data_IF_228839907587
#
_entry.id   IF_228839907587
#
_cell.length_a   1.000
_cell.length_b   1.000
_cell.length_c   1.000
_cell.angle_alpha   90.00
_cell.angle_beta   90.00
_cell.angle_gamma   90.00
#
_symmetry.space_group_name_H-M   'P 1'
#
loop_
_entity.id
_entity.type
_entity.pdbx_description
1 polymer ?
#
# COMPACT_ATOMS: atom_id res chain seq x y z
N UNK A 1 -12.47 1.63 -7.74
CA UNK A 1 -13.99 2.13 -8.22
C UNK A 1 -13.68 3.42 -8.73
N UNK A 2 -15.08 3.56 -9.29
CA UNK A 2 -15.12 5.06 -10.44
C UNK A 2 -15.47 6.46 -9.33
N UNK A 3 -15.52 6.68 -8.37
CA UNK A 3 -14.78 7.97 -7.62
C UNK A 3 -14.69 7.67 -6.05
N UNK A 4 -13.78 8.12 -5.58
CA UNK A 4 -13.32 8.46 -4.25
C UNK A 4 -13.80 9.22 -3.84
N UNK A 5 -14.09 10.34 -3.98
CA UNK A 5 -14.68 11.72 -3.62
C UNK A 5 -16.10 12.09 -3.41
N UNK A 6 -16.77 12.55 -3.43
CA UNK A 6 -18.36 12.51 -3.20
C UNK A 6 -18.85 11.55 -3.87
N UNK A 7 -18.80 11.58 -5.14
CA UNK A 7 -19.58 9.29 -5.30
C UNK A 7 -18.76 8.40 -4.79
N UNK A 8 -18.10 8.26 -3.53
CA UNK A 8 -17.40 7.42 -3.19
C UNK A 8 -18.49 6.44 -2.32
N UNK A 9 -19.55 6.98 -2.12
CA UNK A 9 -21.02 6.30 -1.51
C UNK A 9 -21.57 5.14 -2.65
N UNK A 10 -21.90 5.97 -3.36
CA UNK A 10 -22.40 5.44 -5.00
C UNK A 10 -21.42 4.04 -5.57
N UNK A 11 -19.99 4.55 -5.67
CA UNK A 11 -19.10 3.91 -6.24
C UNK A 11 -18.66 2.73 -5.10
N UNK A 12 -19.14 2.37 -3.80
CA UNK A 12 -18.70 1.10 -3.19
C UNK A 12 -20.18 0.73 -3.04
N UNK A 13 -21.53 0.82 -3.54
CA UNK A 13 -22.30 0.60 -3.71
C UNK A 13 -22.84 -0.15 -4.67
N UNK A 14 -22.10 0.32 -5.74
CA UNK A 14 -22.10 -0.44 -7.28
C UNK A 14 -21.47 -1.37 -6.81
N UNK A 15 -19.46 -1.42 -6.41
CA UNK A 15 -18.61 -2.80 -6.28
C UNK A 15 -19.66 -4.04 -5.47
N UNK A 16 -20.77 -3.25 -4.49
CA UNK A 16 -21.27 -4.55 -3.59
C UNK A 16 -22.18 -5.05 -4.77
N UNK A 17 -23.15 -4.18 -5.41
CA UNK A 17 -23.95 -5.00 -6.57
C UNK A 17 -23.46 -5.38 -7.28
N UNK A 18 -22.13 -4.93 -8.06
CA UNK A 18 -21.56 -6.34 -8.45
C UNK A 18 -21.03 -7.19 -8.15
N UNK A 19 -20.91 -7.72 -6.86
CA UNK A 19 -20.34 -8.88 -5.98
C UNK A 19 -21.79 -9.72 -6.02
N UNK A 20 -22.35 -9.06 -5.80
CA UNK A 20 -23.69 -9.79 -5.44
C UNK A 20 -23.97 -10.56 -6.06
N UNK A 21 -24.19 -9.75 -7.60
CA UNK A 21 -25.37 -10.05 -8.98
C UNK A 21 -24.22 -11.15 -9.56
N UNK A 22 -23.19 -11.19 -9.50
CA UNK A 22 -22.30 -11.71 -10.42
C UNK A 22 -21.66 -13.68 -9.27
N UNK A 23 -22.24 -13.32 -7.87
CA UNK A 23 -21.56 -14.22 -6.86
C UNK A 23 -20.22 -14.41 -6.63
N UNK A 24 -19.61 -13.17 -6.99
CA UNK A 24 -17.78 -13.25 -6.58
C UNK A 24 -17.26 -12.39 -5.64
N UNK A 25 -16.43 -12.36 -4.69
CA UNK A 25 -15.13 -11.46 -4.27
C UNK A 25 -15.08 -10.38 -4.34
N UNK A 26 -15.34 -9.50 -3.84
CA UNK A 26 -15.20 -8.13 -3.76
C UNK A 26 -13.99 -7.56 -2.98
N UNK A 27 -12.73 -7.00 -3.62
CA UNK A 27 -11.63 -6.17 -3.07
C UNK A 27 -11.67 -4.59 -3.43
N UNK A 28 -11.96 -4.18 -2.64
CA UNK A 28 -12.29 -2.19 -2.72
C UNK A 28 -10.66 -1.80 -2.54
N UNK A 29 -10.11 -1.81 -3.30
CA UNK A 29 -8.84 -1.56 -3.66
C UNK A 29 -8.55 0.28 -3.13
N UNK A 30 -7.26 0.18 -2.50
CA UNK A 30 -7.14 1.57 -1.73
C UNK A 30 -7.95 2.71 -1.17
N UNK A 31 -9.08 2.05 -0.23
CA UNK A 31 -10.20 2.74 0.08
C UNK A 31 -9.85 4.00 0.74
N UNK A 32 -10.63 5.21 0.32
CA UNK A 32 -10.13 6.34 0.59
C UNK A 32 -11.31 7.53 0.52
N UNK A 33 -11.66 8.46 1.07
CA UNK A 33 -12.17 9.93 0.84
C UNK A 33 -11.06 11.07 0.18
N UNK A 34 -11.36 11.30 -0.98
CA UNK A 34 -10.77 12.00 -1.76
C UNK A 34 -11.30 13.13 -2.22
N UNK A 35 -10.54 14.53 -1.09
CA UNK A 35 -10.95 15.68 -1.06
C UNK A 35 -11.79 16.18 0.09
N UNK A 36 -11.64 17.68 0.58
CA UNK A 36 -12.62 18.27 1.68
C UNK A 36 -13.43 17.81 1.61
N UNK A 37 -14.62 17.78 0.94
CA UNK A 37 -15.80 17.65 0.86
C UNK A 37 -16.14 16.02 0.90
N UNK A 38 -15.98 15.24 0.78
CA UNK A 38 -15.77 13.67 0.85
C UNK A 38 -15.08 13.61 1.88
N UNK A 39 -14.75 14.09 2.97
CA UNK A 39 -14.10 13.67 4.46
C UNK A 39 -14.94 13.17 5.38
N UNK A 40 -14.63 12.01 5.75
CA UNK A 40 -15.77 11.76 6.99
C UNK A 40 -16.54 11.19 6.24
N UNK A 41 -16.87 10.24 4.45
CA UNK A 41 -17.60 9.91 4.15
C UNK A 41 -17.08 8.36 4.15
N UNK A 42 -15.91 7.86 4.44
CA UNK A 42 -15.48 7.09 4.95
C UNK A 42 -16.64 6.04 6.06
N UNK A 43 -16.52 6.60 6.76
CA UNK A 43 -17.17 5.93 8.06
C UNK A 43 -18.33 5.54 7.37
N UNK A 44 -19.51 5.80 6.46
CA UNK A 44 -20.92 5.32 5.76
C UNK A 44 -20.27 4.29 5.08
N UNK A 45 -19.10 5.01 4.30
CA UNK A 45 -18.95 3.44 3.39
C UNK A 45 -18.71 2.46 3.80
N UNK A 46 -17.84 2.18 4.61
CA UNK A 46 -17.39 1.36 5.74
C UNK A 46 -18.61 0.19 6.17
N UNK A 47 -19.63 1.23 6.87
CA UNK A 47 -21.07 0.75 6.98
C UNK A 47 -21.61 0.02 5.76
N UNK A 48 -21.43 0.33 4.70
CA UNK A 48 -21.64 -0.02 3.27
C UNK A 48 -20.97 -1.50 3.33
N UNK A 49 -19.80 -1.98 3.28
CA UNK A 49 -18.60 -3.17 3.20
C UNK A 49 -19.06 -4.18 4.45
N UNK A 50 -19.33 -3.40 5.50
CA UNK A 50 -20.18 -4.25 7.03
C UNK A 50 -21.40 -4.87 6.43
N UNK A 51 -22.53 -4.03 6.21
CA UNK A 51 -23.77 -4.73 5.46
C UNK A 51 -24.09 -5.19 4.56
N UNK A 52 -23.18 -5.45 3.44
CA UNK A 52 -22.73 -6.35 2.33
C UNK A 52 -22.13 -8.00 2.94
N UNK A 53 -21.56 -7.73 3.83
CA UNK A 53 -20.52 -8.77 4.91
C UNK A 53 -21.79 -9.50 5.45
N UNK A 54 -22.49 -8.97 6.36
CA UNK A 54 -24.08 -9.36 6.99
C UNK A 54 -24.59 -10.11 6.14
N UNK A 55 -24.78 -9.53 4.73
CA UNK A 55 -26.11 -10.70 3.85
C UNK A 55 -24.55 -12.02 2.99
N UNK A 56 -23.05 -12.30 3.89
CA UNK A 56 -22.73 -12.90 3.00
C UNK A 56 -21.77 -12.45 1.93
N UNK A 57 -21.63 -11.54 1.09
CA UNK A 57 -20.55 -11.30 0.52
C UNK A 57 -18.76 -10.96 0.97
N UNK A 58 -18.51 -11.71 0.54
CA UNK A 58 -16.98 -11.56 0.69
C UNK A 58 -16.12 -10.31 0.19
N UNK A 59 -16.76 -9.09 1.01
CA UNK A 59 -16.26 -7.80 0.33
C UNK A 59 -15.34 -7.83 1.10
N UNK A 60 -13.96 -6.88 1.25
CA UNK A 60 -12.74 -6.42 2.05
C UNK A 60 -12.62 -4.74 0.87
N UNK A 61 -11.34 -4.22 1.85
CA UNK A 61 -10.49 -3.34 1.17
C UNK A 61 -9.40 -3.29 1.51
N UNK A 62 -8.44 -2.89 1.30
CA UNK A 62 -7.01 -1.97 1.45
C UNK A 62 -7.25 -0.88 1.62
N UNK A 63 -5.79 -0.58 2.32
CA UNK A 63 -5.20 0.89 2.24
C UNK A 63 -3.90 0.90 2.67
N UNK A 64 -3.22 2.26 2.37
CA UNK A 64 -1.98 2.78 2.52
C UNK A 64 -1.89 3.65 3.90
N UNK A 65 -0.90 3.92 4.34
CA UNK A 65 -1.08 4.72 5.50
C UNK A 65 -0.60 6.35 5.41
N UNK A 66 -1.05 6.73 4.24
CA UNK A 66 -0.23 8.19 3.89
C UNK A 66 -1.91 9.15 3.83
N UNK A 67 -1.55 10.27 4.12
CA UNK A 67 -2.78 11.11 3.56
C UNK A 67 -2.64 11.73 1.99
N UNK A 68 -1.63 11.13 0.89
CA UNK A 68 -1.77 11.85 -0.27
C UNK A 68 -1.58 10.03 -1.32
N UNK A 69 -2.08 10.24 -2.21
CA UNK A 69 -2.35 9.13 -3.45
C UNK A 69 -1.36 9.59 -4.38
N UNK A 70 -1.11 8.92 -5.46
CA UNK A 70 -0.38 8.71 -6.63
C UNK A 70 -0.98 8.21 -7.46
N UNK A 71 -1.06 9.01 -8.72
CA UNK A 71 -1.42 8.29 -10.27
C UNK A 71 -0.95 9.07 -11.72
N UNK A 72 -0.99 8.77 -13.07
CA UNK A 72 -1.12 9.08 -13.83
C UNK A 72 -1.72 10.59 -13.58
N UNK A 73 -1.57 11.60 -14.28
CA UNK A 73 -1.90 13.15 -14.42
C UNK A 73 -3.39 13.21 -14.66
N UNK A 74 -2.96 12.36 -15.87
CA UNK A 74 -4.11 12.26 -16.63
C UNK A 74 -5.54 10.89 -16.13
N UNK A 75 -5.26 10.73 -15.23
CA UNK A 75 -6.52 9.53 -14.46
C UNK A 75 -7.18 11.25 -13.74
N UNK A 76 -6.21 12.24 -13.39
CA UNK A 76 -6.32 13.25 -12.19
C UNK A 76 -7.20 14.55 -12.86
N UNK A 77 -7.20 14.46 -14.54
CA UNK A 77 -7.46 15.39 -15.40
C UNK A 77 -8.42 14.66 -16.36
N UNK A 78 -8.47 14.05 -16.81
CA UNK A 78 -9.35 13.71 -17.53
C UNK A 78 -10.21 11.91 -18.01
N UNK A 79 -10.08 11.25 -17.14
CA UNK A 79 -10.53 9.96 -16.90
C UNK A 79 -12.10 10.14 -15.71
N UNK A 80 -12.38 11.28 -15.32
CA UNK A 80 -13.46 11.39 -14.26
C UNK A 80 -13.95 12.71 -14.72
N UNK A 81 -15.47 12.91 -14.99
CA UNK A 81 -15.87 13.83 -15.04
C UNK A 81 -16.13 15.05 -13.67
N UNK A 82 -14.78 14.73 -12.89
CA UNK A 82 -14.48 15.87 -12.37
C UNK A 82 -13.97 17.31 -12.94
N UNK A 83 -14.67 17.64 -12.43
CA UNK A 83 -14.67 19.50 -12.95
C UNK A 83 -13.55 19.93 -12.46
N UNK A 84 -12.01 20.24 -13.30
CA UNK A 84 -10.93 20.65 -12.84
C UNK A 84 -11.03 21.68 -12.09
N UNK A 85 -12.07 22.26 -12.23
CA UNK A 85 -12.30 23.37 -10.95
C UNK A 85 -12.52 23.24 -9.57
N UNK A 86 -12.52 21.61 -9.32
CA UNK A 86 -12.58 21.11 -7.88
C UNK A 86 -11.39 20.56 -6.98
N UNK A 87 -9.90 20.97 -7.97
CA UNK A 87 -8.95 20.46 -7.82
C UNK A 87 -8.44 21.42 -7.38
N UNK A 88 -8.06 21.32 -5.87
CA UNK A 88 -7.28 22.52 -5.86
C UNK A 88 -5.32 22.59 -6.22
N UNK A 89 -5.11 22.78 -7.13
CA UNK A 89 -3.89 22.32 -8.12
C UNK A 89 -2.48 22.90 -7.11
N UNK A 90 -2.52 23.57 -6.22
CA UNK A 90 -1.90 23.73 -5.20
C UNK A 90 -1.31 22.37 -4.03
N UNK A 91 -2.70 21.34 -4.11
CA UNK A 91 -1.99 19.85 -3.95
C UNK A 91 -1.93 19.32 -4.62
N UNK A 92 -1.77 19.26 -5.81
CA UNK A 92 -0.90 17.94 -6.68
C UNK A 92 0.39 18.65 -7.51
N UNK A 93 1.04 17.84 -6.75
CA UNK A 93 2.93 18.25 -7.33
C UNK A 93 3.02 16.83 -7.85
N UNK A 94 3.72 17.27 -9.13
CA UNK A 94 4.82 16.15 -10.13
C UNK A 94 5.47 15.35 -9.46
N UNK A 95 5.63 14.24 -9.66
CA UNK A 95 5.87 12.92 -8.85
C UNK A 95 6.92 12.73 -9.96
N UNK A 96 6.81 12.25 -11.34
CA UNK A 96 7.34 11.80 -12.20
C UNK A 96 7.57 12.20 -13.77
N UNK A 97 8.28 12.83 -14.58
CA UNK A 97 8.02 13.30 -15.50
C UNK A 97 9.56 12.43 -16.54
N UNK A 98 8.88 12.32 -17.88
CA UNK A 98 9.97 11.34 -18.80
C UNK A 98 10.94 12.44 -18.92
N UNK A 99 10.91 13.22 -19.29
CA UNK A 99 11.98 14.31 -20.52
C UNK A 99 11.83 15.97 -19.63
N UNK A 100 11.12 16.73 -18.46
CA UNK A 100 11.08 17.52 -18.04
C UNK A 100 11.06 16.98 -15.99
N UNK A 101 12.40 16.64 -15.75
CA UNK A 101 12.56 16.45 -14.38
C UNK A 101 12.58 17.74 -13.68
N UNK A 102 13.00 19.02 -14.17
CA UNK A 102 12.53 20.25 -13.52
C UNK A 102 11.45 20.72 -12.89
N UNK A 103 10.49 19.68 -13.39
CA UNK A 103 9.06 20.71 -12.99
C UNK A 103 8.48 19.12 -11.90
N UNK A 104 9.15 18.20 -11.57
CA UNK A 104 9.35 17.08 -10.30
C UNK A 104 9.65 18.03 -8.88
N UNK A 105 8.31 17.50 -8.06
CA UNK A 105 8.16 17.73 -7.24
C UNK A 105 7.89 19.62 -6.64
N UNK A 106 7.04 20.19 -8.13
CA UNK A 106 6.51 21.20 -7.81
C UNK A 106 4.76 21.10 -8.20
N UNK A 107 4.12 21.86 -7.53
CA UNK A 107 2.90 21.77 -7.54
C UNK A 107 2.34 22.34 -9.26
N UNK A 108 1.37 21.78 -9.18
CA UNK A 108 0.58 22.41 -11.27
C UNK A 108 0.29 23.60 -10.81
N UNK A 109 -0.02 24.63 -9.51
CA UNK A 109 -0.07 25.92 -9.04
C UNK A 109 1.23 26.63 -9.35
N UNK A 110 2.46 25.81 -9.25
CA UNK A 110 3.52 26.61 -9.06
C UNK A 110 4.25 26.81 -10.46
N UNK A 111 3.88 25.66 -11.11
CA UNK A 111 4.19 25.62 -12.48
C UNK A 111 3.22 26.40 -13.44
N UNK A 112 2.12 26.70 -13.31
CA UNK A 112 1.09 27.52 -13.43
C UNK A 112 1.27 28.83 -13.44
N UNK A 113 2.24 29.39 -12.14
CA UNK A 113 2.55 30.80 -11.82
C UNK A 113 3.99 31.19 -12.93
N UNK A 114 5.04 30.29 -12.50
CA UNK A 114 5.90 29.58 -13.82
C UNK A 114 5.87 30.41 -15.22
N UNK A 115 5.10 29.48 -15.63
CA UNK A 115 4.16 29.78 -16.88
C UNK A 115 3.40 30.99 -17.96
N UNK A 116 3.06 31.60 -16.07
CA UNK A 116 2.06 32.86 -16.63
C UNK A 116 0.77 32.88 -17.36
N UNK A 117 0.20 31.42 -17.14
CA UNK A 117 -1.29 30.97 -17.42
C UNK A 117 -1.49 29.81 -16.25
N UNK A 118 -3.06 29.97 -16.34
CA UNK A 118 -4.37 29.33 -15.20
C UNK A 118 -3.56 27.84 -14.93
N UNK A 119 -4.29 27.19 -13.85
CA UNK A 119 -4.00 26.13 -13.59
C UNK A 119 -4.47 24.82 -14.43
N UNK A 120 -5.55 24.95 -14.79
CA UNK A 120 -6.07 24.62 -15.88
C UNK A 120 -5.27 24.63 -17.58
N UNK A 121 -4.82 25.17 -17.65
CA UNK A 121 -4.37 25.56 -18.74
C UNK A 121 -2.79 24.93 -18.45
N UNK A 122 -1.92 25.15 -17.92
CA UNK A 122 -0.96 24.47 -17.01
C UNK A 122 -0.93 22.68 -17.02
N UNK A 123 -1.82 22.31 -16.40
CA UNK A 123 -2.42 21.04 -16.55
C UNK A 123 -2.60 20.03 -18.21
N UNK A 124 -3.02 21.14 -18.96
CA UNK A 124 -3.41 20.69 -20.23
C UNK A 124 -1.94 20.30 -20.91
N UNK A 125 -0.84 21.93 -20.48
CA UNK A 125 0.07 21.77 -21.11
C UNK A 125 1.18 20.65 -20.46
N UNK A 126 1.07 20.85 -19.30
CA UNK A 126 1.97 19.57 -18.75
C UNK A 126 1.56 18.02 -19.75
N UNK A 127 0.25 18.09 -19.28
CA UNK A 127 -0.15 16.41 -20.20
C UNK A 127 0.06 16.36 -21.58
N UNK A 128 -0.22 17.55 -22.42
CA UNK A 128 0.36 17.27 -24.13
C UNK A 128 1.68 17.43 -24.00
N UNK A 129 2.42 17.55 -23.20
CA UNK A 129 4.03 17.86 -23.08
C UNK A 129 4.32 16.08 -22.46
N UNK A 130 3.71 16.00 -21.37
CA UNK A 130 4.06 14.78 -20.67
C UNK A 130 2.86 14.18 -20.10
N UNK A 131 2.71 13.20 -21.57
CA UNK A 131 1.56 12.52 -21.24
C UNK A 131 1.50 11.26 -19.76
N UNK A 132 2.59 10.82 -19.99
CA UNK A 132 2.75 9.91 -18.55
C UNK A 132 3.23 10.64 -17.68
N UNK A 133 3.25 11.60 -16.91
CA UNK A 133 3.24 12.48 -15.58
C UNK A 133 2.97 11.92 -14.89
N UNK A 134 3.50 11.86 -14.08
CA UNK A 134 3.20 11.18 -12.27
C UNK A 134 2.78 11.90 -11.87
N UNK A 135 1.85 12.27 -10.40
CA UNK A 135 1.53 13.22 -9.23
C UNK A 135 1.33 12.20 -8.28
N UNK A 136 1.69 13.22 -7.21
CA UNK A 136 1.18 13.11 -5.65
C UNK A 136 0.24 13.95 -5.57
N UNK A 137 -1.32 13.77 -4.57
CA UNK A 137 -2.13 14.36 -4.93
C UNK A 137 -2.56 14.50 -2.87
N UNK A 138 -2.06 15.35 -2.53
CA UNK A 138 -2.67 15.94 -0.90
C UNK A 138 -4.37 15.81 -0.66
N UNK A 139 -5.17 14.94 -0.75
CA UNK A 139 -6.75 14.71 -0.53
C UNK A 139 -7.42 14.23 0.59
N UNK A 140 -6.42 13.51 1.40
CA UNK A 140 -6.97 13.01 2.31
C UNK A 140 -6.82 13.79 3.55
N UNK A 141 -7.69 13.35 4.98
CA UNK A 141 -7.32 13.44 5.90
C UNK A 141 -6.99 12.23 6.81
N UNK A 142 -5.77 12.48 7.66
CA UNK A 142 -5.59 11.40 8.64
C UNK A 142 -6.52 11.14 9.21
N UNK A 143 -7.54 11.39 9.76
CA UNK A 143 -8.78 10.63 10.49
C UNK A 143 -9.27 10.02 9.98
N UNK A 144 -9.54 10.45 8.85
CA UNK A 144 -10.20 9.13 7.97
C UNK A 144 -9.47 8.04 7.63
N UNK A 145 -8.23 8.14 7.09
CA UNK A 145 -6.87 6.66 7.30
C UNK A 145 -7.34 6.08 8.34
N UNK A 146 -7.00 7.17 9.49
CA UNK A 146 -6.69 6.26 10.74
C UNK A 146 -7.94 5.48 10.77
N UNK A 147 -8.99 6.12 10.02
CA UNK A 147 -10.78 5.31 10.36
C UNK A 147 -10.61 4.01 9.60
N UNK A 148 -10.51 4.16 8.59
CA UNK A 148 -10.21 2.61 7.28
C UNK A 148 -9.38 1.94 7.41
N UNK A 149 -8.32 2.36 8.64
CA UNK A 149 -7.33 1.33 8.74
C UNK A 149 -7.57 0.27 10.19
N UNK A 150 -8.19 1.20 11.11
CA UNK A 150 -8.28 0.41 11.94
C UNK A 150 -9.73 -0.87 11.75
N UNK A 151 -10.75 -0.51 10.69
CA UNK A 151 -11.64 -1.45 9.70
C UNK A 151 -11.37 -2.82 10.01
N UNK A 152 -12.40 -3.97 10.48
CA UNK A 152 -12.11 -5.04 10.44
C UNK A 152 -11.42 -5.96 8.60
N UNK A 153 -12.24 -4.97 8.11
CA UNK A 153 -12.09 -5.37 6.96
C UNK A 153 -11.36 -4.82 5.90
N UNK A 154 -9.94 -3.83 6.36
CA UNK A 154 -9.22 -3.51 5.69
C UNK A 154 -7.69 -4.36 5.89
N UNK A 155 -7.05 -4.75 4.74
CA UNK A 155 -5.61 -5.39 4.73
C UNK A 155 -4.82 -3.80 4.22
N UNK A 156 -3.26 -3.92 4.45
CA UNK A 156 -2.52 -3.02 4.44
C UNK A 156 -2.10 -3.43 2.45
N UNK A 157 -2.28 -2.17 1.67
CA UNK A 157 -1.60 -2.34 0.07
C UNK A 157 -1.01 -0.89 0.45
N UNK A 158 0.93 -1.40 -0.22
CA UNK A 158 1.28 0.01 -0.18
C UNK A 158 0.92 0.91 -1.45
N UNK A 159 0.58 0.25 -2.47
CA UNK A 159 -0.04 0.77 -3.99
C UNK A 159 1.27 1.70 -4.42
N UNK A 160 2.60 1.15 -4.34
CA UNK A 160 3.30 1.92 -5.04
C UNK A 160 3.79 1.78 -6.08
N UNK A 161 4.25 2.76 -6.95
CA UNK A 161 4.41 2.61 -8.34
C UNK A 161 5.97 2.62 -8.71
N UNK A 162 6.29 1.33 -9.03
CA UNK A 162 7.90 1.34 -8.85
C UNK A 162 8.36 1.50 -10.40
N UNK A 163 8.15 2.39 -11.30
CA UNK A 163 8.60 2.54 -12.76
C UNK A 163 8.42 3.94 -12.82
N UNK A 164 8.84 4.50 -11.14
CA UNK A 164 9.16 6.21 -11.62
C UNK A 164 10.61 6.30 -11.21
N UNK A 165 11.11 7.25 -11.90
CA UNK A 165 12.67 7.32 -12.16
C UNK A 165 12.81 8.89 -11.15
N UNK A 166 11.98 9.63 -11.25
CA UNK A 166 12.00 11.01 -10.37
C UNK A 166 11.98 10.81 -8.72
N UNK A 167 10.20 11.27 -8.67
CA UNK A 167 10.40 11.29 -6.99
C UNK A 167 9.11 11.19 -6.40
N UNK A 168 9.38 9.42 -6.72
CA UNK A 168 8.16 8.65 -6.14
C UNK A 168 7.28 8.58 -5.09
N UNK A 169 5.93 8.62 -4.30
CA UNK A 169 5.41 8.87 -3.20
C UNK A 169 5.87 7.83 -2.60
N UNK A 170 6.15 8.18 -0.90
CA UNK A 170 6.95 7.68 0.00
C UNK A 170 6.30 6.26 0.28
N UNK A 171 5.26 6.17 -0.03
CA UNK A 171 4.10 4.66 0.12
C UNK A 171 4.94 3.33 -0.59
N UNK A 172 5.40 3.31 -1.51
CA UNK A 172 6.26 2.93 -2.76
C UNK A 172 7.44 2.24 -1.39
N UNK A 173 7.89 3.02 -0.94
CA UNK A 173 8.80 1.97 0.46
C UNK A 173 8.39 1.87 1.55
N UNK A 174 7.98 2.62 2.52
CA UNK A 174 7.41 2.65 3.72
C UNK A 174 6.37 1.71 4.41
N UNK A 175 5.07 1.70 3.42
CA UNK A 175 4.26 1.24 4.13
C UNK A 175 3.82 0.48 5.31
N UNK A 176 4.65 -1.37 4.85
CA UNK A 176 4.44 -1.97 5.81
C UNK A 176 5.12 -1.69 7.38
N UNK A 177 6.29 -0.97 6.90
CA UNK A 177 7.00 -0.42 8.39
C UNK A 177 6.17 1.16 9.08
N UNK A 178 6.00 1.76 8.41
CA UNK A 178 4.57 2.96 9.23
C UNK A 178 4.12 2.21 9.92
N UNK A 179 3.05 0.88 9.19
CA UNK A 179 1.79 0.55 9.86
C UNK A 179 2.83 0.09 11.17
N UNK A 180 3.98 -0.46 11.12
CA UNK A 180 3.98 -1.30 12.34
C UNK A 180 4.91 -0.73 13.38
N UNK A 181 5.80 0.61 13.01
CA UNK A 181 5.82 1.52 14.03
C UNK A 181 5.26 2.90 14.05
N UNK A 182 4.54 3.44 13.37
CA UNK A 182 3.86 4.29 13.57
C UNK A 182 2.36 4.15 14.14
N UNK A 183 1.59 3.42 13.45
CA UNK A 183 0.20 3.28 13.72
C UNK A 183 0.60 2.03 14.86
N UNK A 184 0.94 1.28 14.76
CA UNK A 184 0.48 0.05 15.57
C UNK A 184 1.58 0.25 17.24
N UNK A 185 2.63 0.77 16.91
CA UNK A 185 3.33 1.10 18.47
C UNK A 185 3.20 2.76 19.03
N UNK A 186 3.47 3.41 18.00
CA UNK A 186 3.69 4.81 18.39
C UNK A 186 2.40 5.43 18.85
N UNK A 187 1.18 5.13 18.13
CA UNK A 187 -0.38 5.63 17.99
C UNK A 187 -1.20 4.78 18.83
N UNK A 188 -0.82 3.54 18.89
CA UNK A 188 -1.70 2.71 19.47
C UNK A 188 -2.79 2.06 18.67
N UNK A 189 -3.03 2.05 17.31
CA UNK A 189 -3.98 2.35 16.38
C UNK A 189 -4.28 1.04 16.45
N UNK A 190 -3.89 -0.40 16.40
CA UNK A 190 -4.31 -1.46 16.80
C UNK A 190 -3.03 -2.36 17.44
N UNK A 191 -3.24 -3.42 18.17
CA UNK A 191 -2.11 -4.29 18.06
C UNK A 191 -1.10 -4.70 17.05
N UNK A 192 -0.20 -4.33 17.50
CA UNK A 192 0.97 -5.26 16.68
C UNK A 192 0.76 -7.04 15.67
N UNK A 193 0.11 -7.22 16.54
CA UNK A 193 -0.12 -9.10 15.82
C UNK A 193 -1.54 -8.58 15.47
N UNK A 194 -2.43 -7.69 15.42
CA UNK A 194 -3.13 -7.54 14.50
C UNK A 194 -3.11 -6.73 13.34
N UNK A 195 -1.80 -5.77 13.22
CA UNK A 195 -0.69 -5.31 12.11
C UNK A 195 -0.47 -6.21 11.61
N UNK A 196 0.46 -6.97 11.92
CA UNK A 196 0.60 -7.95 11.14
C UNK A 196 -0.29 -9.54 10.92
N UNK A 197 -1.07 -9.46 10.86
CA UNK A 197 -2.78 -10.29 10.68
C UNK A 197 -3.13 -9.73 9.31
N UNK A 198 -3.05 -8.39 9.30
CA UNK A 198 -3.41 -7.78 8.06
C UNK A 198 -2.29 -7.55 6.97
N UNK A 199 -1.44 -7.79 7.20
CA UNK A 199 -0.18 -7.66 6.53
C UNK A 199 -0.06 -8.95 5.65
N UNK A 200 -0.32 -10.57 6.66
CA UNK A 200 0.21 -11.30 6.12
C UNK A 200 -1.67 -12.55 5.81
N UNK A 201 -2.07 -13.38 7.04
CA UNK A 201 -3.27 -14.34 7.19
C UNK A 201 -4.05 -13.91 6.64
N UNK A 202 -4.47 -12.41 6.76
CA UNK A 202 -5.38 -11.77 6.10
C UNK A 202 -5.85 -11.74 4.47
N UNK A 203 -4.68 -11.26 4.03
CA UNK A 203 -4.41 -11.09 2.29
C UNK A 203 -4.30 -12.42 2.18
N UNK A 204 -3.71 -13.70 2.76
CA UNK A 204 -3.51 -15.27 1.84
C UNK A 204 -4.82 -15.97 2.44
N UNK A 205 -6.08 -15.28 3.48
CA UNK A 205 -6.74 -15.79 3.36
C UNK A 205 -7.85 -15.33 1.94
N UNK A 206 -8.01 -13.87 2.27
CA UNK A 206 -8.70 -13.18 0.96
C UNK A 206 -8.34 -13.48 -0.68
N UNK A 207 -7.38 -13.18 -0.95
CA UNK A 207 -6.75 -14.06 -2.18
C UNK A 207 -6.88 -14.86 -2.44
N UNK A 208 -7.04 -16.39 -1.37
CA UNK A 208 -6.78 -17.87 -1.51
C UNK A 208 -5.06 -18.36 -1.33
N UNK A 209 -4.17 -17.24 -1.05
CA UNK A 209 -2.72 -18.00 -1.27
C UNK A 209 -2.37 -19.24 -0.16
N UNK A 210 -2.61 -20.08 -0.60
CA UNK A 210 -2.59 -21.43 0.47
C UNK A 210 -1.20 -21.57 0.78
N UNK A 211 -1.14 -22.07 2.15
CA UNK A 211 -0.01 -22.34 2.79
C UNK A 211 0.97 -21.13 2.81
N UNK A 212 0.41 -19.61 2.90
CA UNK A 212 1.19 -18.80 3.13
C UNK A 212 0.91 -17.94 3.79
N UNK A 213 1.50 -16.70 4.60
CA UNK A 213 0.56 -15.92 5.74
C UNK A 213 0.52 -16.22 7.00
N UNK A 214 1.17 -17.12 7.08
CA UNK A 214 1.16 -17.93 8.54
C UNK A 214 2.79 -18.37 8.88
N UNK A 215 2.99 -18.94 10.25
CA UNK A 215 3.25 -19.78 10.82
C UNK A 215 3.28 -20.68 11.18
N UNK A 216 3.42 -21.99 10.19
CA UNK A 216 3.07 -23.20 10.73
C UNK A 216 3.97 -24.42 9.83
N UNK A 217 4.34 -25.98 10.41
CA UNK A 217 5.12 -26.20 9.86
C UNK A 217 4.16 -26.92 8.49
N UNK A 218 5.06 -27.07 6.86
CA UNK A 218 4.61 -27.23 6.18
C UNK A 218 4.17 -25.74 5.18
N UNK A 219 3.98 -25.11 5.94
CA UNK A 219 4.14 -23.61 4.99
C UNK A 219 5.08 -23.12 4.30
N UNK A 220 5.22 -21.89 3.02
CA UNK A 220 6.26 -21.54 2.60
C UNK A 220 6.73 -20.78 3.93
N UNK A 221 8.13 -20.71 3.49
CA UNK A 221 8.86 -20.09 4.41
C UNK A 221 9.10 -18.29 4.27
N UNK A 222 8.03 -17.47 3.86
CA UNK A 222 8.32 -16.27 3.52
C UNK A 222 8.37 -15.69 4.67
N UNK A 223 9.51 -15.36 4.93
CA UNK A 223 9.76 -15.25 6.83
C UNK A 223 10.60 -13.18 6.70
N UNK A 224 9.83 -12.63 7.56
CA UNK A 224 10.70 -11.67 7.83
C UNK A 224 10.93 -11.50 9.28
N UNK A 225 12.23 -10.82 10.11
CA UNK A 225 12.32 -10.47 10.83
C UNK A 225 12.36 -8.89 11.33
N UNK A 226 11.94 -8.38 12.11
CA UNK A 226 12.26 -7.06 12.55
C UNK A 226 12.02 -7.07 14.17
N UNK A 227 12.93 -5.75 14.23
CA UNK A 227 12.65 -5.41 15.89
C UNK A 227 11.43 -4.56 16.31
N UNK A 228 10.25 -4.91 16.52
CA UNK A 228 9.44 -4.33 17.43
C UNK A 228 9.51 -2.67 17.80
N UNK A 229 10.78 -2.31 19.02
CA UNK A 229 11.08 -1.30 19.21
C UNK A 229 11.29 0.09 18.38
N UNK A 230 12.04 -0.80 17.23
CA UNK A 230 12.70 0.35 16.15
C UNK A 230 12.28 0.30 14.62
N UNK A 231 11.35 -0.43 14.41
CA UNK A 231 10.55 -0.72 12.97
C UNK A 231 9.97 0.64 12.84
N UNK A 232 10.64 1.33 11.63
CA UNK A 232 10.03 2.71 11.16
C UNK A 232 10.13 3.10 9.79
N UNK A 233 9.00 3.32 9.01
CA UNK A 233 9.29 4.19 7.64
C UNK A 233 10.51 5.03 7.63
N UNK A 234 11.72 4.98 6.57
CA UNK A 234 12.65 6.18 6.46
C UNK A 234 12.36 6.66 4.70
N UNK A 235 11.39 5.94 4.05
CA UNK A 235 11.04 6.27 2.84
C UNK A 235 10.68 7.66 2.84
N UNK A 236 11.16 8.89 2.18
CA UNK A 236 11.09 10.38 1.69
C UNK A 236 10.72 10.66 0.13
N UNK A 237 9.85 11.45 0.28
CA UNK A 237 10.06 11.39 -1.52
C UNK A 237 11.29 12.25 -2.39
N UNK A 238 12.16 12.15 -1.77
CA UNK A 238 13.44 12.23 -2.19
C UNK A 238 14.57 11.04 -2.12
N UNK A 239 13.94 9.55 -1.68
CA UNK A 239 14.30 8.93 -2.11
C UNK A 239 14.22 8.06 -3.62
N UNK A 240 14.94 8.39 -4.40
CA UNK A 240 15.20 7.68 -5.56
C UNK A 240 14.85 6.08 -5.71
N UNK A 241 14.32 5.41 -6.41
CA UNK A 241 14.89 3.98 -6.63
C UNK A 241 16.30 3.44 -7.25
N UNK A 242 16.92 2.84 -5.60
CA UNK A 242 18.18 2.76 -5.84
C UNK A 242 17.95 1.14 -5.31
N UNK A 243 18.11 0.20 -5.84
CA UNK A 243 18.41 -1.07 -6.17
C UNK A 243 19.67 -1.32 -5.35
N UNK A 244 20.01 -0.82 -4.03
CA UNK A 244 21.04 -1.24 -3.17
C UNK A 244 20.78 -2.25 -2.84
N UNK A 245 21.34 -3.98 -2.69
CA UNK A 245 21.14 -4.93 -2.24
C UNK A 245 21.66 -4.30 -0.39
N UNK A 246 20.34 -4.96 0.13
CA UNK A 246 20.59 -3.88 1.62
C UNK A 246 22.20 -5.15 2.11
N UNK A 247 23.26 -3.82 2.01
CA UNK A 247 24.76 -4.07 2.27
C UNK A 247 24.40 -4.03 4.36
N UNK A 248 23.04 -3.87 4.86
CA UNK A 248 22.84 -4.24 6.43
C UNK A 248 21.87 -4.94 6.72
N UNK A 249 21.64 -6.12 5.84
CA UNK A 249 20.83 -7.16 6.38
C UNK A 249 22.63 -8.31 6.38
N UNK A 250 22.91 -8.00 8.04
CA UNK A 250 24.05 -9.37 8.50
C UNK A 250 23.30 -10.69 8.15
N UNK A 251 23.93 -11.03 7.00
CA UNK A 251 23.85 -12.76 6.77
C UNK A 251 25.23 -13.09 7.72
N UNK A 252 24.83 -12.99 8.98
CA UNK A 252 25.29 -13.80 10.02
C UNK A 252 24.35 -14.26 11.33
N UNK A 253 24.32 -15.67 10.99
CA UNK A 253 25.47 -16.37 11.22
C UNK A 253 25.24 -18.12 10.67
N UNK A 254 26.12 -18.27 9.80
CA UNK A 254 26.15 -19.55 9.82
C UNK A 254 26.11 -20.94 10.98
N UNK A 255 25.03 -21.51 11.84
CA UNK A 255 25.48 -22.56 12.30
C UNK A 255 24.93 -23.44 11.15
N UNK A 256 26.43 -23.87 11.22
CA UNK A 256 26.84 -25.48 10.30
C UNK A 256 26.33 -26.49 11.32
N UNK A 257 25.16 -27.36 10.84
CA UNK A 257 24.55 -28.24 10.97
C UNK A 257 24.10 -29.19 9.73
N UNK A 258 25.05 -30.05 9.96
CA UNK A 258 25.34 -31.37 8.81
C UNK A 258 25.65 -32.66 9.59
N UNK A 259 25.08 -33.75 9.55
CA UNK A 259 23.86 -34.09 9.18
C UNK A 259 23.41 -35.33 10.62
N UNK A 260 22.27 -35.64 10.86
CA UNK A 260 21.83 -37.17 10.96
C UNK A 260 20.77 -36.76 11.01
N UNK A 261 19.68 -37.39 10.00
CA UNK A 261 18.40 -38.17 9.56
C UNK A 261 18.58 -38.17 8.29
N UNK A 262 19.03 -39.14 7.68
CA UNK A 262 18.90 -39.60 6.64
C UNK A 262 17.08 -40.44 6.34
N UNK A 263 16.45 -39.21 5.52
CA UNK A 263 15.01 -39.61 4.50
C UNK A 263 15.18 -38.94 3.68
N UNK A 264 15.56 -40.12 2.04
CA UNK A 264 16.03 -39.74 0.49
C UNK A 264 14.48 -39.41 0.39
N UNK A 265 14.31 -38.49 -0.16
CA UNK A 265 13.14 -37.79 -1.35
C UNK A 265 13.61 -37.18 -2.29
N UNK A 266 14.20 -37.25 -3.58
CA UNK A 266 14.43 -36.32 -4.57
C UNK A 266 13.28 -35.34 -5.02
N UNK A 267 13.98 -33.92 -4.69
CA UNK A 267 13.45 -33.37 -5.39
C UNK A 267 13.09 -33.19 -6.87
N UNK A 268 12.27 -33.29 -7.48
CA UNK A 268 12.35 -32.86 -9.34
C UNK A 268 12.56 -31.75 -9.60
N UNK A 269 13.59 -31.46 -10.49
CA UNK A 269 14.04 -30.18 -11.23
C UNK A 269 13.11 -30.24 -12.34
N UNK A 270 13.34 -28.79 -12.07
CA UNK A 270 12.06 -28.03 -13.79
C UNK A 270 11.00 -27.02 -12.75
N UNK A 271 11.26 -25.81 -12.55
CA UNK A 271 10.55 -24.75 -12.73
C UNK A 271 10.91 -23.36 -12.35
N UNK A 272 12.20 -23.16 -13.54
CA UNK A 272 12.49 -22.04 -14.28
C UNK A 272 11.60 -21.34 -14.91
N UNK A 273 10.63 -21.31 -14.49
CA UNK A 273 9.35 -20.15 -15.27
C UNK A 273 8.27 -19.06 -14.82
N UNK A 274 8.85 -17.79 -15.18
CA UNK A 274 8.60 -16.34 -14.78
C UNK A 274 6.68 -16.71 -14.42
N UNK A 275 6.91 -16.41 -13.24
CA UNK A 275 5.08 -16.00 -12.36
C UNK A 275 5.95 -14.74 -11.87
N UNK A 276 5.26 -13.07 -12.57
CA UNK A 276 5.86 -12.08 -12.19
C UNK A 276 3.91 -11.96 -11.15
N UNK A 277 4.18 -12.13 -10.05
CA UNK A 277 3.12 -11.87 -9.39
C UNK A 277 3.46 -10.89 -8.14
N UNK A 278 3.03 -10.18 -8.33
CA UNK A 278 3.17 -8.70 -7.46
C UNK A 278 2.57 -8.85 -6.28
N UNK A 279 1.86 -9.84 -5.75
CA UNK A 279 1.70 -10.21 -3.96
C UNK A 279 2.51 -10.72 -3.41
N UNK A 280 3.75 -10.22 -3.09
CA UNK A 280 4.37 -11.41 -1.98
C UNK A 280 3.68 -11.00 -0.43
N UNK A 281 2.84 -12.28 -0.11
CA UNK A 281 2.47 -11.99 1.18
C UNK A 281 3.74 -12.37 2.16
N UNK A 282 4.05 -11.73 2.95
CA UNK A 282 5.19 -12.14 4.21
C UNK A 282 5.28 -12.58 5.30
N UNK A 283 5.71 -13.70 5.86
CA UNK A 283 4.89 -13.86 7.40
C UNK A 283 5.96 -13.31 8.41
N UNK A 284 5.86 -12.85 9.32
CA UNK A 284 6.63 -12.04 9.89
C UNK A 284 7.03 -13.02 11.40
N UNK A 285 8.25 -12.97 12.18
CA UNK A 285 8.89 -13.41 13.27
C UNK A 285 9.24 -12.42 13.83
N UNK A 286 8.46 -11.72 15.33
CA UNK A 286 8.95 -10.90 15.92
C UNK A 286 10.26 -11.66 16.83
N UNK A 287 11.31 -10.71 16.75
CA UNK A 287 12.55 -11.23 17.90
C UNK A 287 12.16 -10.34 19.20
N UNK A 288 11.82 -11.07 20.26
CA UNK A 288 12.39 -10.44 21.38
C UNK A 288 13.36 -10.59 21.82
N UNK A 289 14.32 -9.16 21.73
CA UNK A 289 15.55 -8.49 22.17
C UNK A 289 15.46 -9.13 24.25
N UNK A 290 15.13 -9.94 24.64
CA UNK A 290 15.32 -10.16 26.11
C UNK A 290 16.40 -10.81 26.39
N UNK A 291 17.25 -9.97 26.57
CA UNK A 291 19.01 -10.83 26.98
C UNK A 291 18.46 -11.70 28.16
N UNK A 292 18.52 -13.01 27.79
CA UNK A 292 18.74 -13.70 28.54
C UNK A 292 19.94 -14.34 28.51
N UNK A 293 21.06 -14.99 29.60
CA UNK A 293 22.15 -15.34 29.68
C UNK A 293 21.72 -17.44 29.22
N UNK A 294 21.70 -17.82 28.57
CA UNK A 294 22.22 -19.39 28.37
C UNK A 294 22.82 -19.89 29.89
N UNK A 295 21.90 -20.36 30.38
CA UNK A 295 22.37 -21.35 31.53
C UNK A 295 22.18 -22.63 30.90
N UNK A 296 23.97 -23.38 31.25
CA UNK A 296 23.80 -24.55 30.30
C UNK A 296 22.80 -25.59 30.91
N UNK A 297 21.84 -26.25 29.98
CA UNK A 297 21.66 -27.21 30.92
C UNK A 297 22.50 -28.39 30.27
N UNK A 298 23.01 -29.43 31.29
CA UNK A 298 23.77 -30.56 31.59
C UNK A 298 22.63 -31.93 31.22
#
# INVERSE_FOLDING_TARGET
MRDEGTGLLDSVAEAVAIGEQAGVSVQISHHKASGREAWGLVTRSLSLIEAAQRRGLNVHADQYPYTAGSTILSAVVGATGRDLRNLDFGDVVIASTRSHPQWEGKSIAALAQGMGIDGVDAASRILATEPGATVIMHSMSEDDVRTVMRHPSTMIGSDGIPTLEGRPHPRLYGSFARVLGHYARDLGLFALTEAIHRMTGFPAAKFALRDRGVLREGAYADLVVFNPDTVIDRGTSKNRISIRPASNMCSSTAFTLWPMVSTRRRAPAGCCGALRNPYCTVTVIVSDATGGSCGTCR
#
